data_IF_149957509944
#
_entry.id   IF_149957509944
#
_cell.length_a   1.000
_cell.length_b   1.000
_cell.length_c   1.000
_cell.angle_alpha   90.00
_cell.angle_beta   90.00
_cell.angle_gamma   90.00
#
_symmetry.space_group_name_H-M   'P 1'
#
loop_
_entity.id
_entity.type
_entity.pdbx_description
1 polymer ?
#
# COMPACT_ATOMS: atom_id res chain seq x y z
N UNK A 1 16.46 -2.71 -11.08
CA UNK A 1 15.20 -3.08 -11.81
C UNK A 1 14.29 -3.99 -10.75
N UNK A 2 13.06 -3.34 -11.33
CA UNK A 2 11.34 -3.36 -10.42
C UNK A 2 11.19 -5.29 -11.20
N UNK A 3 11.35 -6.01 -10.02
CA UNK A 3 10.12 -6.97 -10.29
C UNK A 3 8.65 -6.97 -10.26
N UNK A 4 8.38 -7.43 -10.96
CA UNK A 4 7.14 -7.35 -11.59
C UNK A 4 6.10 -8.25 -10.22
N UNK A 5 5.25 -8.06 -9.84
CA UNK A 5 4.61 -8.74 -8.55
C UNK A 5 3.80 -10.29 -9.17
N UNK A 6 4.05 -10.85 -8.65
CA UNK A 6 3.40 -12.22 -8.96
C UNK A 6 2.15 -12.64 -7.88
N UNK A 7 1.58 -13.72 -8.47
CA UNK A 7 0.30 -13.71 -7.13
C UNK A 7 0.83 -14.20 -5.88
N UNK A 8 2.06 -14.79 -6.08
CA UNK A 8 2.31 -15.22 -4.50
C UNK A 8 3.18 -14.32 -3.69
N UNK A 9 4.13 -13.60 -4.77
CA UNK A 9 4.37 -11.78 -3.93
C UNK A 9 3.22 -11.30 -3.25
N UNK A 10 2.38 -10.96 -4.45
CA UNK A 10 1.11 -10.42 -4.14
C UNK A 10 0.32 -10.84 -2.27
N UNK A 11 0.42 -12.03 -2.59
CA UNK A 11 -0.39 -12.68 -1.43
C UNK A 11 0.55 -12.73 -0.12
N UNK A 12 1.58 -12.81 -0.01
CA UNK A 12 2.69 -12.39 0.94
C UNK A 12 2.70 -10.99 1.30
N UNK A 13 2.43 -10.00 0.39
CA UNK A 13 2.46 -8.56 0.80
C UNK A 13 1.54 -8.61 1.62
N UNK A 14 -0.01 -9.21 1.06
CA UNK A 14 -0.86 -9.01 1.90
C UNK A 14 -1.28 -9.72 2.75
N UNK A 15 -0.34 -10.58 3.27
CA UNK A 15 -1.12 -11.72 4.58
C UNK A 15 -0.40 -11.33 5.62
N UNK A 16 -0.80 -10.00 5.83
CA UNK A 16 -0.47 -9.25 7.08
C UNK A 16 -1.93 -8.47 7.44
N UNK A 17 -2.53 -8.14 8.55
CA UNK A 17 -3.61 -7.66 8.14
C UNK A 17 -3.41 -5.84 8.27
N UNK A 18 -2.30 -4.97 8.97
CA UNK A 18 -2.39 -3.91 9.04
C UNK A 18 -1.86 -3.50 7.43
N UNK A 19 -0.89 -5.10 7.01
CA UNK A 19 -0.78 -4.07 5.21
C UNK A 19 -1.78 -4.59 4.64
N UNK A 20 -3.02 -5.32 4.80
CA UNK A 20 -4.25 -5.57 4.21
C UNK A 20 -5.22 -4.10 3.89
N UNK A 21 -4.81 -4.05 5.33
CA UNK A 21 -6.34 -2.72 5.36
C UNK A 21 -4.92 -1.73 5.15
N UNK A 22 -3.85 -1.14 5.51
CA UNK A 22 -3.22 0.12 4.69
C UNK A 22 -3.62 -0.40 2.67
N UNK A 23 -3.28 -1.12 2.54
CA UNK A 23 -3.42 -1.48 0.84
C UNK A 23 -5.05 -1.16 0.30
N UNK A 24 -5.95 -1.64 1.24
CA UNK A 24 -7.27 -1.46 0.91
C UNK A 24 -8.03 0.09 1.32
N UNK A 25 -7.54 0.20 1.80
CA UNK A 25 -7.85 1.70 2.02
C UNK A 25 -7.18 2.71 1.00
N UNK A 26 -5.92 2.79 0.85
CA UNK A 26 -5.48 3.52 -0.18
C UNK A 26 -5.86 3.39 -1.78
N UNK A 27 -6.50 1.61 -2.18
CA UNK A 27 -6.94 1.64 -3.10
C UNK A 27 -8.64 2.16 -3.22
N UNK A 28 -9.23 2.24 -2.14
CA UNK A 28 -10.53 2.90 -2.08
C UNK A 28 -10.07 4.33 -2.19
N UNK A 29 -9.57 5.14 -1.84
CA UNK A 29 -9.61 6.40 -1.51
C UNK A 29 -8.65 7.28 -2.45
N UNK A 30 -7.85 6.43 -3.70
CA UNK A 30 -6.56 6.77 -4.07
C UNK A 30 -5.30 7.19 -3.80
N UNK A 31 -5.25 7.64 -2.38
CA UNK A 31 -4.05 8.59 -2.15
C UNK A 31 -4.14 8.88 -0.67
N UNK A 32 -3.49 8.93 0.00
CA UNK A 32 -3.50 9.32 1.28
C UNK A 32 -2.12 9.44 2.17
N UNK A 33 -1.64 10.39 3.41
CA UNK A 33 -0.84 10.57 3.87
C UNK A 33 -0.27 9.44 4.55
N UNK A 34 0.57 10.03 5.49
CA UNK A 34 0.82 8.82 6.66
C UNK A 34 0.22 8.78 8.26
N UNK A 35 0.20 10.28 8.12
CA UNK A 35 -0.91 10.58 9.01
C UNK A 35 -2.14 10.49 8.80
N UNK A 36 -2.78 10.18 7.92
CA UNK A 36 -4.52 9.75 7.52
C UNK A 36 -4.54 8.19 7.71
N UNK A 37 -3.60 7.87 7.30
CA UNK A 37 -3.54 6.48 7.42
C UNK A 37 -3.21 5.59 9.06
N UNK A 38 -2.42 6.72 9.70
CA UNK A 38 -1.87 6.34 11.13
C UNK A 38 -3.36 6.54 12.12
N UNK A 39 -3.98 7.24 11.76
CA UNK A 39 -5.08 8.01 12.59
C UNK A 39 -6.50 6.94 12.44
N UNK A 40 -6.20 6.71 10.39
CA UNK A 40 -7.64 5.27 10.18
C UNK A 40 -7.02 3.76 10.63
N UNK A 41 -6.38 3.76 10.78
CA UNK A 41 -5.98 2.55 11.46
C UNK A 41 -5.32 2.31 13.17
N UNK A 42 -5.73 3.13 13.65
CA UNK A 42 -5.31 3.28 15.40
C UNK A 42 -3.84 2.85 15.59
N UNK A 43 -3.13 3.01 14.83
CA UNK A 43 -1.81 2.12 15.00
C UNK A 43 -0.74 3.28 15.40
N UNK A 44 0.29 3.02 15.80
CA UNK A 44 1.55 3.79 15.70
C UNK A 44 1.84 4.45 14.84
N UNK A 45 2.61 5.32 14.49
CA UNK A 45 3.37 6.28 13.08
C UNK A 45 4.51 4.76 12.66
N UNK A 46 5.31 4.26 13.93
CA UNK A 46 6.69 3.76 13.45
C UNK A 46 5.77 2.22 13.21
N UNK A 47 4.71 1.84 12.86
CA UNK A 47 4.41 0.32 12.73
C UNK A 47 4.17 0.66 11.76
N UNK A 48 3.00 1.95 11.29
CA UNK A 48 2.72 2.20 9.87
C UNK A 48 3.56 2.10 8.89
N UNK A 49 4.73 2.84 9.38
CA UNK A 49 5.99 3.27 8.32
C UNK A 49 6.67 2.59 7.89
N UNK A 50 6.78 1.61 8.98
CA UNK A 50 7.41 0.36 8.62
C UNK A 50 6.09 -0.64 7.31
N UNK A 51 5.25 -0.79 7.96
CA UNK A 51 4.28 -1.56 6.95
C UNK A 51 4.47 -1.26 5.40
N UNK A 52 4.24 0.28 5.55
CA UNK A 52 4.09 0.85 4.11
C UNK A 52 5.23 1.06 3.57
N UNK A 53 6.10 0.83 4.22
CA UNK A 53 7.92 0.66 3.86
C UNK A 53 7.85 -0.57 2.80
N UNK A 54 7.07 -2.16 3.66
CA UNK A 54 7.35 -3.40 2.80
C UNK A 54 6.75 -3.45 1.91
N UNK A 55 5.38 -2.52 1.71
CA UNK A 55 4.24 -2.60 0.26
C UNK A 55 5.05 -1.55 -0.65
N UNK A 56 5.91 -0.78 -0.21
CA UNK A 56 6.62 -0.02 -1.39
C UNK A 56 7.40 -1.22 -1.91
N UNK A 57 8.55 -1.63 -1.23
CA UNK A 57 9.44 -2.66 -1.57
C UNK A 57 9.05 -3.65 -2.63
N UNK A 58 7.69 -4.04 -2.05
CA UNK A 58 7.60 -5.67 -2.99
C UNK A 58 6.40 -5.29 -4.33
N UNK A 59 6.54 -3.24 -4.36
CA UNK A 59 6.18 -2.71 -5.67
C UNK A 59 4.88 -2.56 -5.90
N UNK A 60 4.24 -2.93 -4.61
CA UNK A 60 2.62 -2.60 -4.57
C UNK A 60 1.85 -0.83 -4.58
N UNK A 61 2.84 -0.53 -3.63
CA UNK A 61 2.47 0.76 -3.43
C UNK A 61 3.82 1.53 -3.95
N UNK A 62 3.57 3.20 -4.34
CA UNK A 62 4.67 4.30 -4.80
C UNK A 62 4.40 5.29 -3.47
N UNK A 63 5.24 5.56 -3.09
CA UNK A 63 5.43 7.47 -2.40
C UNK A 63 5.54 8.62 -2.78
N UNK A 64 5.19 9.49 -2.60
CA UNK A 64 5.52 10.97 -3.10
C UNK A 64 5.77 12.22 -1.55
N UNK A 65 7.04 12.53 -1.88
CA UNK A 65 7.15 13.30 -0.69
C UNK A 65 6.49 14.83 -1.31
N UNK A 66 5.39 15.75 -0.34
CA UNK A 66 5.13 16.86 -0.56
C UNK A 66 5.11 17.60 0.53
N UNK A 67 6.50 18.57 0.69
CA UNK A 67 6.95 19.33 1.72
C UNK A 67 7.00 18.36 2.82
N UNK A 68 6.97 18.48 3.80
CA UNK A 68 6.60 17.72 5.20
C UNK A 68 6.09 16.19 4.68
N UNK A 69 5.39 16.35 4.14
CA UNK A 69 3.94 15.43 3.85
C UNK A 69 4.49 13.89 2.85
N UNK A 70 3.88 12.63 3.57
CA UNK A 70 4.36 11.89 2.25
C UNK A 70 3.48 11.03 2.13
N UNK A 71 2.91 10.89 0.86
CA UNK A 71 1.55 10.46 0.13
C UNK A 71 2.11 9.13 -0.09
N UNK A 72 0.70 8.11 0.22
CA UNK A 72 1.04 6.66 -0.80
C UNK A 72 -0.18 6.67 -1.91
N UNK A 73 0.28 5.61 -2.76
CA UNK A 73 -0.78 5.24 -3.72
C UNK A 73 -0.11 3.74 -3.94
N UNK A 74 -1.68 3.25 -4.98
CA UNK A 74 -1.20 1.83 -5.79
C UNK A 74 0.05 2.24 -6.97
N UNK A 75 0.75 1.66 -6.43
CA UNK A 75 2.10 1.99 -7.81
C UNK A 75 1.47 2.04 -8.83
N UNK A 76 1.96 3.16 -9.92
CA UNK A 76 1.35 3.39 -11.12
C UNK A 76 1.47 2.34 -12.47
N UNK A 77 2.38 1.20 -12.50
CA UNK A 77 2.83 0.02 -13.00
C UNK A 77 2.26 -1.15 -13.13
N UNK A 78 1.09 -1.12 -11.69
CA UNK A 78 0.83 -2.21 -11.23
C UNK A 78 0.32 -3.30 -12.58
N UNK A 79 -0.23 -4.30 -13.28
CA UNK A 79 0.08 -5.09 -13.61
C UNK A 79 -1.94 -4.92 -13.57
N UNK A 80 -2.46 -5.24 -14.70
CA UNK A 80 -4.34 -5.34 -14.36
C UNK A 80 -4.66 -5.93 -13.44
N UNK A 81 -3.90 -7.18 -13.31
CA UNK A 81 -4.63 -8.52 -13.04
C UNK A 81 -4.25 -8.11 -11.41
N UNK A 82 -3.63 -7.42 -11.09
CA UNK A 82 -3.62 -6.95 -9.55
C UNK A 82 -4.71 -6.17 -9.09
N UNK A 83 -4.59 -5.17 -9.74
CA UNK A 83 -6.04 -3.84 -9.79
C UNK A 83 -7.06 -4.63 -9.45
N UNK A 84 -7.57 -5.88 -10.93
CA UNK A 84 -8.56 -6.72 -10.91
C UNK A 84 -9.09 -7.27 -8.82
N UNK A 85 -7.86 -7.77 -8.83
CA UNK A 85 -8.40 -8.59 -7.57
C UNK A 85 -8.21 -7.98 -5.92
N UNK A 86 -7.74 -6.65 -6.75
CA UNK A 86 -8.11 -5.43 -5.18
C UNK A 86 -9.17 -5.18 -5.27
N UNK A 87 -9.86 -4.51 -6.16
CA UNK A 87 -11.13 -4.19 -6.61
C UNK A 87 -12.56 -5.22 -6.08
N UNK A 88 -11.94 -6.34 -6.25
CA UNK A 88 -12.80 -7.73 -6.14
C UNK A 88 -12.74 -8.42 -4.50
N UNK A 89 -11.61 -7.51 -3.54
CA UNK A 89 -11.58 -7.42 -2.21
C UNK A 89 -12.33 -6.56 -1.63
N UNK A 90 -12.25 -5.55 -2.06
CA UNK A 90 -13.09 -4.16 -1.66
C UNK A 90 -14.42 -4.07 -1.29
#
# INVERSE_FOLDING_TARGET
MHESLTPVSLFKCLADETRARLTLLIASLDELCVCELTAALAESQPKVSRHLAQLRECGLLADERRGQWVYYRLHPDLPDWVRVVLAHVL
#
